data_IF_979138633693
#
_entry.id   IF_979138633693
#
_cell.length_a   1.000
_cell.length_b   1.000
_cell.length_c   1.000
_cell.angle_alpha   90.00
_cell.angle_beta   90.00
_cell.angle_gamma   90.00
#
_symmetry.space_group_name_H-M   'P 1'
#
loop_
_entity.id
_entity.type
_entity.pdbx_description
1 polymer ?
#
# COMPACT_ATOMS: atom_id res chain seq x y z
N UNK A 1 14.01 9.03 -4.74
CA UNK A 1 13.43 9.28 -3.59
C UNK A 1 13.45 8.04 -2.58
N UNK A 2 13.38 8.52 -1.16
CA UNK A 2 12.76 7.03 -0.10
C UNK A 2 11.79 7.51 0.68
N UNK A 3 11.12 6.70 1.56
CA UNK A 3 10.06 7.20 2.47
C UNK A 3 10.91 7.33 3.53
N UNK A 4 10.06 7.96 4.20
CA UNK A 4 10.57 9.11 5.66
C UNK A 4 11.15 8.03 6.68
N UNK A 5 12.07 7.93 7.53
CA UNK A 5 12.70 7.19 8.55
C UNK A 5 12.86 7.94 9.45
N UNK A 6 12.70 7.21 10.80
CA UNK A 6 12.93 7.46 12.38
C UNK A 6 14.18 6.74 12.71
N UNK A 7 15.58 7.20 13.12
CA UNK A 7 16.31 6.67 13.17
C UNK A 7 16.60 5.86 14.44
N UNK A 8 15.83 6.25 15.26
CA UNK A 8 15.62 6.07 17.02
C UNK A 8 14.92 4.72 16.99
N UNK A 9 14.27 4.28 15.75
CA UNK A 9 13.53 2.84 15.56
C UNK A 9 14.61 1.45 15.04
N UNK A 10 15.74 2.21 14.69
CA UNK A 10 16.35 1.17 14.32
C UNK A 10 17.50 0.34 15.22
N UNK A 11 17.52 -1.20 14.72
CA UNK A 11 18.44 -1.79 16.14
C UNK A 11 19.95 -1.17 16.03
N UNK A 12 20.61 -1.30 17.16
CA UNK A 12 21.57 -1.01 17.44
C UNK A 12 22.59 -0.84 16.42
N UNK A 13 23.88 0.15 16.10
CA UNK A 13 24.49 0.05 15.53
C UNK A 13 23.89 -0.30 13.41
N UNK A 14 22.74 -0.15 13.72
CA UNK A 14 22.69 0.03 12.27
C UNK A 14 21.58 1.68 12.00
N UNK A 15 21.81 2.25 10.91
CA UNK A 15 20.83 3.40 10.79
C UNK A 15 20.14 3.55 9.19
N UNK A 16 18.99 4.11 9.15
CA UNK A 16 18.56 4.16 7.59
C UNK A 16 19.62 5.28 6.37
N UNK A 17 20.01 5.82 7.16
CA UNK A 17 20.99 6.57 5.69
C UNK A 17 22.43 5.84 5.82
N UNK A 18 22.98 5.07 6.38
CA UNK A 18 24.46 4.68 6.37
C UNK A 18 23.84 3.16 6.15
N UNK A 19 24.34 2.71 5.14
CA UNK A 19 24.84 1.56 4.52
C UNK A 19 25.10 0.91 5.77
N UNK A 20 24.58 -0.80 5.99
CA UNK A 20 26.04 -1.16 6.91
C UNK A 20 25.56 -3.07 6.26
N UNK A 21 26.55 -3.67 6.04
CA UNK A 21 26.89 -5.01 5.78
C UNK A 21 26.67 -5.78 7.05
N UNK A 22 26.13 -6.83 7.11
CA UNK A 22 26.58 -7.46 8.88
C UNK A 22 26.23 -8.71 7.82
N UNK A 23 26.97 -9.77 7.62
CA UNK A 23 27.22 -11.07 6.87
C UNK A 23 26.95 -11.24 5.30
N UNK A 24 25.59 -11.49 5.10
CA UNK A 24 25.15 -10.96 3.48
C UNK A 24 24.16 -10.49 3.61
N UNK A 25 23.55 -9.93 4.29
CA UNK A 25 22.94 -8.57 4.72
C UNK A 25 23.25 -7.12 4.39
N UNK A 26 22.57 -6.28 3.06
CA UNK A 26 22.76 -4.97 3.68
C UNK A 26 21.70 -4.31 4.32
N UNK A 27 21.83 -3.69 4.98
CA UNK A 27 20.87 -2.42 5.82
C UNK A 27 20.72 -1.17 5.87
N UNK A 28 19.63 -0.48 5.50
CA UNK A 28 19.82 0.70 4.87
C UNK A 28 18.15 0.95 4.39
N UNK A 29 17.91 2.26 4.44
CA UNK A 29 16.38 2.79 3.76
C UNK A 29 16.58 2.71 2.34
N UNK A 30 15.79 2.27 1.60
CA UNK A 30 15.81 1.90 0.11
C UNK A 30 16.74 0.91 -0.49
N UNK A 31 17.50 -0.33 0.27
CA UNK A 31 17.98 -1.21 0.21
C UNK A 31 17.38 -2.55 -0.82
N UNK A 32 15.84 -2.88 -0.33
CA UNK A 32 15.18 -3.19 -1.03
C UNK A 32 14.11 -2.85 -1.88
N UNK A 33 13.39 -1.22 -1.43
CA UNK A 33 12.66 -0.49 -1.95
C UNK A 33 13.32 0.92 -2.44
N UNK A 34 14.01 1.07 -3.62
CA UNK A 34 14.09 -0.53 -4.72
C UNK A 34 15.54 -0.15 -4.81
N UNK A 35 16.59 0.60 -3.95
CA UNK A 35 17.78 1.06 -4.38
C UNK A 35 18.62 -0.50 -5.32
N UNK A 36 18.35 -1.94 -5.25
CA UNK A 36 18.37 -2.79 -6.23
C UNK A 36 18.35 -2.98 -7.23
N UNK A 37 17.46 -2.12 -7.87
CA UNK A 37 16.90 -2.46 -8.60
C UNK A 37 17.74 -1.79 -10.48
N UNK A 38 18.24 -0.84 -10.71
CA UNK A 38 19.78 -0.94 -11.00
C UNK A 38 20.52 -1.75 -11.17
N UNK A 39 21.26 -2.23 -9.93
CA UNK A 39 22.21 -3.03 -9.68
C UNK A 39 21.39 -4.57 -10.39
N UNK A 40 20.70 -5.07 -10.42
CA UNK A 40 20.09 -5.97 -10.48
C UNK A 40 19.58 -5.93 -12.04
N UNK A 41 19.39 -5.00 -13.00
CA UNK A 41 19.57 -4.84 -14.28
C UNK A 41 20.95 -5.49 -14.64
N UNK A 42 21.93 -4.06 -14.45
CA UNK A 42 23.12 -4.38 -15.01
C UNK A 42 23.99 -5.79 -14.56
N UNK A 43 23.83 -6.19 -13.57
CA UNK A 43 23.97 -7.57 -13.32
C UNK A 43 23.51 -8.67 -14.54
N UNK A 44 22.19 -8.61 -14.03
CA UNK A 44 21.99 -9.62 -15.54
C UNK A 44 22.22 -9.68 -16.82
N UNK A 45 22.15 -8.34 -17.36
CA UNK A 45 23.10 -7.84 -18.60
C UNK A 45 24.65 -8.46 -18.79
N UNK A 46 25.12 -8.12 -17.57
CA UNK A 46 26.98 -8.83 -17.33
C UNK A 46 26.56 -10.22 -17.06
N UNK A 47 25.83 -10.64 -16.98
CA UNK A 47 25.47 -12.37 -16.59
C UNK A 47 25.89 -12.77 -18.09
N UNK A 48 24.76 -12.18 -18.94
CA UNK A 48 24.52 -12.66 -20.28
C UNK A 48 25.80 -12.88 -21.05
N UNK A 49 26.29 -11.30 -20.94
CA UNK A 49 27.60 -11.38 -21.65
C UNK A 49 28.81 -12.15 -21.75
N UNK A 50 28.99 -12.40 -20.20
CA UNK A 50 29.86 -13.61 -19.65
C UNK A 50 29.46 -14.83 -20.07
N UNK A 51 28.62 -15.13 -20.70
CA UNK A 51 27.74 -16.33 -21.16
C UNK A 51 27.99 -16.56 -22.15
N UNK A 52 28.38 -15.44 -23.13
CA UNK A 52 28.54 -15.43 -24.69
C UNK A 52 27.04 -15.25 -25.28
N UNK A 53 25.76 -15.00 -24.03
CA UNK A 53 24.73 -14.44 -24.44
C UNK A 53 24.43 -13.56 -24.91
N UNK A 54 23.40 -13.71 -26.02
CA UNK A 54 22.72 -12.03 -26.78
C UNK A 54 21.52 -11.14 -25.82
N UNK A 55 22.03 -10.53 -25.88
CA UNK A 55 20.58 -9.82 -25.44
C UNK A 55 20.08 -8.83 -25.85
N UNK A 56 18.77 -8.21 -25.52
CA UNK A 56 18.04 -7.26 -26.46
C UNK A 56 18.66 -5.42 -25.86
N UNK A 57 18.64 -4.49 -26.72
CA UNK A 57 19.19 -3.56 -26.09
C UNK A 57 18.19 -2.95 -25.32
N UNK A 58 18.76 -2.19 -24.21
CA UNK A 58 17.97 -1.96 -22.96
C UNK A 58 18.66 -0.41 -22.57
N UNK A 59 17.69 0.23 -22.28
CA UNK A 59 17.29 1.01 -21.58
C UNK A 59 16.83 1.36 -20.26
N UNK A 60 17.92 2.09 -19.01
CA UNK A 60 17.11 2.35 -17.58
C UNK A 60 16.61 3.61 -17.65
N UNK A 61 15.57 3.82 -17.14
CA UNK A 61 15.01 4.84 -16.56
C UNK A 61 15.31 4.80 -14.86
N UNK A 62 15.39 5.78 -14.28
CA UNK A 62 16.07 5.97 -12.86
C UNK A 62 14.79 6.52 -12.09
N UNK A 63 13.95 6.52 -11.67
CA UNK A 63 13.10 7.56 -11.48
C UNK A 63 12.98 8.29 -10.00
N UNK A 64 13.52 9.20 -9.31
CA UNK A 64 13.63 10.14 -8.19
C UNK A 64 12.87 10.82 -7.29
N UNK A 65 11.65 10.70 -7.62
CA UNK A 65 10.23 10.87 -7.19
C UNK A 65 9.01 9.96 -6.60
N UNK A 66 8.90 8.97 -6.87
CA UNK A 66 8.10 7.72 -6.96
C UNK A 66 7.45 7.89 -5.44
N UNK A 67 8.20 7.70 -4.57
CA UNK A 67 7.81 7.79 -3.15
C UNK A 67 6.97 9.05 -3.04
N UNK A 68 7.33 10.12 -3.50
CA UNK A 68 6.90 11.53 -3.64
C UNK A 68 5.36 11.99 -4.50
N UNK A 69 5.01 10.73 -5.08
CA UNK A 69 4.15 10.55 -5.96
C UNK A 69 3.72 10.35 -7.39
N UNK A 70 5.38 10.80 -8.34
CA UNK A 70 5.75 10.95 -9.30
C UNK A 70 5.24 11.90 -9.77
N UNK A 71 4.85 13.31 -9.85
CA UNK A 71 4.32 14.35 -9.85
C UNK A 71 4.78 14.67 -11.22
N UNK A 72 6.10 14.55 -11.82
CA UNK A 72 6.89 14.86 -12.61
C UNK A 72 7.55 14.15 -13.66
N UNK A 73 7.29 13.28 -13.28
CA UNK A 73 7.76 11.30 -14.46
C UNK A 73 6.68 11.53 -15.77
N UNK A 74 5.57 12.06 -16.04
CA UNK A 74 5.04 12.04 -17.51
C UNK A 74 5.60 13.14 -18.34
N UNK A 75 6.46 14.25 -17.50
CA UNK A 75 6.89 15.14 -18.22
C UNK A 75 8.11 14.40 -18.79
N UNK A 76 9.17 13.93 -17.50
CA UNK A 76 10.14 13.46 -18.00
C UNK A 76 10.28 12.05 -19.30
N UNK A 77 8.84 11.65 -18.97
CA UNK A 77 8.74 10.49 -20.54
C UNK A 77 8.75 10.75 -21.36
N UNK A 78 7.96 12.48 -21.26
CA UNK A 78 7.77 12.93 -22.97
C UNK A 78 9.30 13.46 -23.40
N UNK A 79 9.98 13.90 -22.06
CA UNK A 79 11.35 14.18 -22.28
C UNK A 79 12.13 13.44 -22.98
N UNK A 80 12.20 12.29 -22.29
CA UNK A 80 12.99 11.37 -22.55
C UNK A 80 12.65 10.16 -24.00
N UNK A 81 11.28 10.92 -24.49
CA UNK A 81 11.48 9.61 -25.68
C UNK A 81 12.26 9.32 -26.99
N UNK A 82 13.30 10.62 -27.11
CA UNK A 82 14.01 10.14 -28.02
C UNK A 82 14.82 8.77 -27.48
N UNK A 83 15.46 8.86 -26.40
CA UNK A 83 16.37 7.63 -25.80
C UNK A 83 15.55 6.43 -25.42
N UNK A 84 14.31 6.74 -25.04
CA UNK A 84 13.40 5.08 -24.65
C UNK A 84 12.47 4.89 -25.63
N UNK A 85 12.48 5.66 -26.92
CA UNK A 85 12.25 4.97 -28.50
C UNK A 85 10.32 4.32 -27.81
N UNK A 86 10.53 2.99 -28.67
CA UNK A 86 8.96 2.20 -28.55
C UNK A 86 9.98 0.60 -28.05
N UNK A 87 9.72 0.61 -27.04
CA UNK A 87 10.32 -0.50 -25.87
C UNK A 87 9.35 -1.56 -26.29
N UNK A 88 9.75 -2.74 -26.20
CA UNK A 88 8.68 -4.42 -26.37
C UNK A 88 8.21 -4.46 -25.24
N UNK A 89 9.18 -4.15 -24.25
CA UNK A 89 8.32 -4.60 -23.00
C UNK A 89 9.56 -3.75 -22.15
N UNK A 90 8.37 -3.19 -21.13
CA UNK A 90 8.87 -2.17 -19.89
C UNK A 90 8.81 -3.32 -18.82
N UNK A 91 9.95 -3.13 -17.99
CA UNK A 91 10.29 -3.85 -16.55
C UNK A 91 10.32 -3.17 -15.10
N UNK A 92 9.12 -2.58 -14.55
CA UNK A 92 9.19 -2.13 -13.36
C UNK A 92 10.10 -2.92 -12.15
N UNK A 93 10.93 -2.18 -11.91
CA UNK A 93 12.02 -2.93 -10.93
C UNK A 93 11.54 -2.57 -8.99
N UNK A 94 9.98 -2.43 -8.79
CA UNK A 94 9.39 -1.73 -7.62
C UNK A 94 8.77 -2.81 -7.05
N UNK A 95 8.94 -4.24 -6.81
CA UNK A 95 8.29 -5.09 -6.44
C UNK A 95 8.65 -6.30 -5.60
N UNK A 96 8.60 -6.66 -4.24
CA UNK A 96 9.14 -7.09 -3.10
C UNK A 96 8.62 -8.57 -3.65
N UNK A 97 8.96 -9.93 -3.50
CA UNK A 97 8.96 -11.17 -3.47
C UNK A 97 8.83 -11.84 -2.63
N UNK A 98 7.67 -12.74 -1.81
CA UNK A 98 7.78 -13.30 -0.48
C UNK A 98 8.97 -13.92 -0.13
N UNK A 99 10.02 -14.50 -1.31
CA UNK A 99 11.10 -15.05 -0.84
C UNK A 99 12.45 -15.44 -1.66
N UNK A 100 13.63 -15.28 -1.27
CA UNK A 100 14.83 -14.99 -2.06
C UNK A 100 14.99 -16.17 -2.95
N UNK A 101 14.00 -17.61 -3.21
CA UNK A 101 14.68 -18.74 -3.70
C UNK A 101 13.67 -18.55 -5.15
N UNK A 102 12.92 -17.81 -5.00
CA UNK A 102 11.74 -17.65 -6.37
C UNK A 102 11.96 -16.40 -7.43
N UNK A 103 11.86 -16.40 -8.37
CA UNK A 103 11.40 -15.22 -9.42
C UNK A 103 10.01 -15.08 -9.31
N UNK A 104 9.56 -13.51 -8.75
CA UNK A 104 8.62 -13.04 -8.75
C UNK A 104 8.00 -12.58 -9.58
N UNK A 105 7.25 -12.55 -10.33
CA UNK A 105 6.62 -11.68 -11.58
C UNK A 105 5.66 -10.98 -10.54
N UNK A 106 4.95 -9.43 -10.41
CA UNK A 106 4.02 -8.72 -10.39
C UNK A 106 3.41 -8.62 -11.24
N UNK A 107 2.12 -9.33 -11.69
CA UNK A 107 1.01 -8.53 -13.37
C UNK A 107 -0.13 -7.52 -12.94
N UNK A 108 -0.61 -7.33 -11.95
CA UNK A 108 -1.59 -7.17 -10.96
C UNK A 108 -1.66 -6.37 -10.30
N UNK A 109 -1.71 -4.97 -10.01
CA UNK A 109 -1.57 -4.24 -8.42
C UNK A 109 -3.08 -3.53 -8.23
N UNK A 110 -3.55 -3.44 -7.04
CA UNK A 110 -4.52 -3.03 -6.77
C UNK A 110 -4.49 -1.44 -6.77
N UNK A 111 -5.63 -0.75 -7.83
CA UNK A 111 -5.29 1.02 -7.32
C UNK A 111 -5.80 1.58 -6.09
N UNK A 112 -5.80 2.70 -6.34
CA UNK A 112 -5.62 3.70 -5.04
C UNK A 112 -6.97 4.80 -4.93
N UNK A 113 -8.00 5.12 -4.02
CA UNK A 113 -8.57 6.30 -4.09
C UNK A 113 -8.46 6.80 -2.61
N UNK A 114 -8.22 8.08 -2.75
CA UNK A 114 -8.16 9.03 -0.93
C UNK A 114 -9.02 9.79 -0.82
N UNK A 115 -9.65 10.34 -0.39
CA UNK A 115 -10.35 10.91 0.37
C UNK A 115 -10.65 11.57 1.69
N UNK A 116 -11.48 12.58 1.98
CA UNK A 116 -11.72 12.73 3.40
C UNK A 116 -13.14 13.20 3.69
N UNK A 117 -13.48 12.01 5.00
CA UNK A 117 -14.80 11.95 5.03
C UNK A 117 -14.84 13.21 6.20
N UNK A 118 -15.83 14.44 6.46
CA UNK A 118 -15.75 15.23 6.89
C UNK A 118 -17.18 15.13 7.90
N UNK A 119 -16.93 15.22 8.93
CA UNK A 119 -18.75 15.25 9.79
C UNK A 119 -18.39 16.72 10.65
N UNK A 120 -19.34 17.68 10.62
CA UNK A 120 -19.64 18.91 10.88
C UNK A 120 -20.80 18.50 12.08
N UNK A 121 -21.03 18.98 13.28
CA UNK A 121 -21.92 19.07 14.39
C UNK A 121 -22.37 20.31 14.84
N UNK A 122 -21.15 21.02 15.08
CA UNK A 122 -21.58 22.27 16.14
C UNK A 122 -20.54 22.99 15.48
N UNK A 123 -20.22 24.68 15.58
CA UNK A 123 -19.78 25.97 15.51
C UNK A 123 -18.51 25.80 16.63
N UNK A 124 -19.18 25.64 17.92
CA UNK A 124 -18.14 25.84 18.91
C UNK A 124 -18.42 24.03 19.45
N UNK A 125 -17.07 24.35 20.46
CA UNK A 125 -16.71 22.80 21.95
C UNK A 125 -17.63 23.00 22.57
N UNK A 126 -18.68 22.15 22.90
CA UNK A 126 -19.69 22.01 24.15
C UNK A 126 -19.32 21.11 25.18
N UNK A 127 -19.13 21.87 26.67
CA UNK A 127 -19.31 20.53 27.47
C UNK A 127 -19.39 19.53 27.48
N UNK A 128 -19.64 18.62 27.22
CA UNK A 128 -20.16 16.71 26.99
C UNK A 128 -21.09 16.69 28.30
N UNK A 129 -21.01 16.94 29.39
CA UNK A 129 -21.85 16.75 30.39
C UNK A 129 -23.46 17.77 30.05
N UNK A 130 -23.16 18.97 29.22
CA UNK A 130 -24.15 19.50 28.88
C UNK A 130 -25.11 19.25 27.65
N UNK A 131 -23.99 18.66 26.90
CA UNK A 131 -24.77 18.80 25.37
C UNK A 131 -24.95 17.51 24.86
N UNK A 132 -23.87 16.85 25.73
CA UNK A 132 -24.38 14.86 25.64
C UNK A 132 -25.40 13.95 25.53
N UNK A 133 -25.77 13.88 24.89
CA UNK A 133 -27.50 12.98 24.16
C UNK A 133 -28.41 13.94 23.73
N UNK A 134 -27.89 15.34 23.48
CA UNK A 134 -28.96 15.99 22.89
C UNK A 134 -28.25 16.36 21.33
N UNK A 135 -26.76 16.48 21.32
CA UNK A 135 -26.12 17.13 20.24
C UNK A 135 -25.41 15.68 19.91
N UNK A 136 -25.81 14.85 18.44
CA UNK A 136 -24.84 13.94 18.33
C UNK A 136 -23.47 13.98 18.25
N UNK A 137 -22.32 12.97 18.25
CA UNK A 137 -21.14 12.91 18.40
C UNK A 137 -20.71 13.00 16.86
N UNK A 138 -19.87 14.01 16.71
CA UNK A 138 -19.38 13.87 15.19
C UNK A 138 -18.77 12.56 14.58
N UNK A 139 -17.84 11.74 15.77
CA UNK A 139 -16.70 10.49 15.06
C UNK A 139 -18.30 9.51 15.35
N UNK A 140 -19.65 9.56 15.96
CA UNK A 140 -20.77 8.53 15.92
C UNK A 140 -20.91 8.44 14.37
N UNK A 141 -21.16 9.82 13.97
CA UNK A 141 -22.01 10.18 12.60
C UNK A 141 -21.28 9.26 11.75
N UNK A 142 -19.77 9.67 12.16
CA UNK A 142 -18.55 9.47 11.01
C UNK A 142 -18.91 7.90 10.82
N UNK A 143 -18.62 7.24 12.24
CA UNK A 143 -18.87 5.48 12.20
C UNK A 143 -19.82 4.87 11.20
N UNK A 144 -20.89 5.69 11.94
CA UNK A 144 -22.72 5.27 10.69
C UNK A 144 -22.37 5.48 9.38
N UNK A 145 -21.63 6.53 8.63
CA UNK A 145 -21.04 6.73 7.46
C UNK A 145 -20.24 5.39 6.74
N UNK A 146 -19.15 5.09 7.51
CA UNK A 146 -18.43 4.09 7.46
C UNK A 146 -19.03 2.84 7.27
N UNK A 147 -19.96 2.71 8.64
CA UNK A 147 -20.51 0.84 8.62
C UNK A 147 -21.61 1.14 6.76
N UNK A 148 -22.09 2.04 5.84
CA UNK A 148 -22.24 1.97 5.01
C UNK A 148 -21.56 1.57 3.46
N UNK A 149 -20.02 2.01 4.24
CA UNK A 149 -18.97 1.68 2.71
C UNK A 149 -18.97 0.27 3.40
N UNK A 150 -18.16 -0.36 4.66
CA UNK A 150 -17.80 -1.33 5.05
C UNK A 150 -18.28 -1.99 5.92
N UNK A 151 -18.77 -3.52 6.15
CA UNK A 151 -19.40 -4.20 6.96
C UNK A 151 -17.96 -3.90 8.18
N UNK A 152 -18.34 -3.49 9.23
CA UNK A 152 -17.47 -3.44 10.63
C UNK A 152 -17.24 -4.78 11.18
N UNK A 153 -17.14 -5.83 11.18
CA UNK A 153 -17.24 -6.81 11.42
C UNK A 153 -16.45 -7.78 10.54
N UNK A 154 -16.67 -7.97 9.30
CA UNK A 154 -15.93 -8.52 8.03
C UNK A 154 -14.76 -7.74 7.58
N UNK A 155 -14.71 -6.58 7.48
CA UNK A 155 -13.86 -5.62 6.96
C UNK A 155 -14.43 -5.37 5.24
N UNK A 156 -15.16 -6.42 5.33
CA UNK A 156 -16.25 -6.41 2.95
C UNK A 156 -16.43 -4.86 2.86
N UNK A 157 -16.07 -4.49 2.10
CA UNK A 157 -16.79 -3.09 1.16
C UNK A 157 -18.53 -3.96 0.59
N UNK A 158 -19.37 -3.02 1.12
CA UNK A 158 -20.87 -2.86 0.40
C UNK A 158 -20.93 -2.57 -0.67
N UNK A 159 -20.21 -1.11 -1.33
CA UNK A 159 -20.27 -1.01 -2.73
C UNK A 159 -19.89 -1.99 -3.75
N UNK A 160 -21.12 -2.29 -4.72
CA UNK A 160 -21.03 -3.01 -5.38
C UNK A 160 -19.61 -2.97 -6.58
N UNK A 161 -19.50 -1.23 -6.90
CA UNK A 161 -18.68 -1.09 -8.30
C UNK A 161 -17.37 -1.33 -7.66
N UNK A 162 -17.10 -1.00 -6.30
CA UNK A 162 -15.64 -1.48 -6.16
C UNK A 162 -15.17 -3.14 -5.99
N UNK A 163 -16.27 -3.85 -6.47
CA UNK A 163 -16.07 -5.31 -6.91
C UNK A 163 -15.26 -5.47 -8.32
N UNK A 164 -14.99 -6.51 -8.25
CA UNK A 164 -14.35 -6.99 -9.67
C UNK A 164 -14.50 -8.76 -9.67
N UNK A 165 -15.02 -9.42 -11.02
CA UNK A 165 -14.87 -10.83 -10.91
C UNK A 165 -13.69 -11.55 -10.00
N UNK A 166 -13.02 -12.75 -9.39
CA UNK A 166 -12.07 -13.45 -8.93
C UNK A 166 -12.64 -14.70 -9.86
N UNK A 167 -11.96 -14.58 -11.30
CA UNK A 167 -11.93 -16.13 -12.21
C UNK A 167 -11.35 -17.27 -11.88
N UNK A 168 -11.44 -18.14 -11.90
CA UNK A 168 -10.57 -19.74 -11.94
C UNK A 168 -9.06 -19.29 -11.92
N UNK A 169 -8.77 -18.23 -13.06
CA UNK A 169 -7.55 -18.11 -13.04
C UNK A 169 -7.02 -17.86 -11.80
N UNK A 170 -7.60 -17.02 -11.58
CA UNK A 170 -7.14 -15.73 -10.02
C UNK A 170 -7.16 -16.92 -8.88
N UNK A 171 -7.79 -17.95 -8.67
CA UNK A 171 -8.20 -18.75 -7.50
C UNK A 171 -6.62 -19.55 -8.17
N UNK A 172 -6.69 -20.18 -9.27
CA UNK A 172 -5.63 -21.15 -9.65
C UNK A 172 -4.39 -20.34 -9.10
N UNK A 173 -3.85 -19.49 -9.55
CA UNK A 173 -2.78 -18.33 -9.15
C UNK A 173 -2.52 -18.19 -7.37
N UNK A 174 -3.64 -18.39 -7.06
CA UNK A 174 -3.63 -18.08 -5.98
C UNK A 174 -3.13 -18.99 -4.89
N UNK A 175 -3.57 -20.16 -5.26
CA UNK A 175 -3.50 -21.51 -4.87
C UNK A 175 -1.73 -21.90 -5.12
N UNK A 176 -1.16 -22.16 -6.37
CA UNK A 176 -0.26 -22.31 -6.30
C UNK A 176 0.80 -21.48 -6.08
N UNK A 177 0.66 -20.08 -5.76
CA UNK A 177 1.59 -19.28 -4.81
C UNK A 177 1.03 -19.64 -3.20
N UNK A 178 0.32 -19.94 -3.01
CA UNK A 178 -0.15 -20.13 -1.15
C UNK A 178 0.78 -21.82 -1.13
N UNK A 179 0.65 -22.64 -1.75
CA UNK A 179 1.41 -24.19 -1.73
C UNK A 179 3.44 -23.54 -1.51
N UNK A 180 3.51 -21.99 -1.92
CA UNK A 180 4.78 -22.18 -1.99
C UNK A 180 5.64 -20.89 -0.96
N UNK A 181 4.35 -19.99 -0.73
CA UNK A 181 5.00 -19.08 0.61
C UNK A 181 4.11 -19.66 2.22
N UNK A 182 2.97 -20.95 1.99
CA UNK A 182 2.74 -21.51 3.06
C UNK A 182 1.97 -20.55 4.06
N UNK A 183 2.42 -20.53 5.60
CA UNK A 183 2.27 -19.76 6.69
C UNK A 183 3.04 -18.64 6.65
N UNK A 184 3.99 -18.13 5.93
CA UNK A 184 5.30 -17.24 6.19
C UNK A 184 4.11 -15.97 5.31
N UNK A 185 3.06 -16.58 4.83
CA UNK A 185 2.48 -14.93 4.04
C UNK A 185 1.97 -14.36 5.21
N UNK A 186 1.64 -14.59 6.22
CA UNK A 186 0.77 -14.06 7.83
C UNK A 186 2.11 -13.96 8.52
N UNK A 187 3.13 -14.49 8.89
CA UNK A 187 4.22 -14.67 9.79
C UNK A 187 5.14 -13.72 9.44
N UNK A 188 5.24 -12.95 8.56
CA UNK A 188 5.57 -11.69 7.38
C UNK A 188 5.31 -10.45 8.02
N UNK A 189 4.12 -10.36 8.22
CA UNK A 189 3.57 -9.23 8.81
C UNK A 189 3.76 -8.57 10.22
N UNK A 190 4.00 -7.54 10.26
CA UNK A 190 4.22 -6.99 11.68
C UNK A 190 3.15 -6.78 12.57
N UNK A 191 2.62 -7.41 13.08
CA UNK A 191 1.61 -7.64 13.66
C UNK A 191 1.60 -8.01 15.39
N UNK A 192 0.59 -7.38 16.23
CA UNK A 192 1.00 -8.25 17.47
C UNK A 192 0.35 -9.75 17.47
N UNK A 193 1.10 -10.34 18.72
CA UNK A 193 1.04 -11.82 18.68
C UNK A 193 -0.70 -11.88 19.12
N UNK A 194 -1.33 -11.25 19.48
CA UNK A 194 -2.61 -11.87 19.64
C UNK A 194 -3.98 -11.64 18.10
N UNK A 195 -3.28 -11.14 17.43
CA UNK A 195 -4.28 -10.75 16.45
C UNK A 195 -4.35 -11.98 15.27
N UNK A 196 -5.48 -12.17 15.06
CA UNK A 196 -5.88 -13.61 14.17
C UNK A 196 -6.09 -12.91 12.94
N UNK A 197 -5.36 -13.46 11.73
CA UNK A 197 -5.79 -13.10 10.55
C UNK A 197 -7.41 -12.73 9.81
N UNK A 198 -7.79 -12.14 8.99
CA UNK A 198 -9.15 -12.56 8.82
C UNK A 198 -9.52 -13.72 8.45
N UNK A 199 -8.41 -14.48 7.46
CA UNK A 199 -8.95 -15.67 6.66
C UNK A 199 -7.52 -16.41 7.09
N UNK A 200 -7.63 -17.55 7.39
CA UNK A 200 -6.40 -18.61 7.91
C UNK A 200 -5.91 -19.58 6.72
N UNK A 201 -6.68 -19.03 5.31
CA UNK A 201 -6.37 -20.02 4.45
C UNK A 201 -5.78 -18.81 3.19
N UNK A 202 -4.50 -19.20 3.24
CA UNK A 202 -3.28 -18.66 2.70
C UNK A 202 -3.79 -17.73 1.26
N UNK A 203 -4.22 -19.00 0.20
CA UNK A 203 -4.97 -18.98 -1.32
C UNK A 203 -5.96 -17.80 -0.96
N UNK A 204 -6.97 -17.96 0.03
CA UNK A 204 -7.83 -16.75 0.24
C UNK A 204 -7.35 -15.09 0.68
N UNK A 205 -6.41 -15.23 1.59
CA UNK A 205 -5.87 -14.11 1.73
C UNK A 205 -4.83 -13.37 0.77
N UNK A 206 -4.21 -14.33 -0.36
CA UNK A 206 -3.73 -13.81 -1.54
C UNK A 206 -4.85 -12.86 -2.00
N UNK A 207 -6.02 -13.76 -2.78
CA UNK A 207 -7.17 -12.84 -3.35
C UNK A 207 -8.06 -11.91 -3.00
N UNK A 208 -7.86 -11.92 -1.25
CA UNK A 208 -8.53 -10.61 -0.72
C UNK A 208 -7.23 -9.56 -0.95
N UNK A 209 -6.18 -9.96 -0.64
CA UNK A 209 -4.96 -8.91 -0.95
C UNK A 209 -4.88 -8.35 -2.03
N UNK A 210 -5.21 -8.82 -3.59
CA UNK A 210 -4.82 -8.65 -4.81
C UNK A 210 -6.00 -8.15 -5.65
N UNK A 211 -7.21 -9.02 -5.23
CA UNK A 211 -8.48 -8.87 -5.47
C UNK A 211 -9.79 -8.23 -4.96
N UNK A 212 -9.48 -8.31 -3.93
CA UNK A 212 -11.10 -7.44 -3.22
C UNK A 212 -10.77 -5.95 -2.85
N UNK A 213 -11.01 -5.00 -3.16
CA UNK A 213 -11.09 -3.74 -1.85
C UNK A 213 -10.95 -3.88 -0.72
N UNK A 214 -10.56 -2.88 -0.06
CA UNK A 214 -9.87 -2.75 1.18
C UNK A 214 -10.30 -1.16 1.23
N UNK A 215 -10.78 -0.75 2.96
CA UNK A 215 -10.89 0.53 3.35
C UNK A 215 -9.65 0.90 4.55
N UNK A 216 -8.95 2.08 4.89
CA UNK A 216 -8.37 1.83 5.68
C UNK A 216 -8.47 3.32 6.29
N UNK A 217 -8.95 4.06 7.40
CA UNK A 217 -8.62 5.50 8.44
C UNK A 217 -6.78 5.33 7.93
N UNK A 218 -6.52 6.60 7.45
CA UNK A 218 -5.22 6.65 7.66
C UNK A 218 -4.99 8.07 7.92
N UNK A 219 -5.71 8.57 8.91
CA UNK A 219 -5.58 9.80 9.49
C UNK A 219 -6.81 10.55 9.66
N UNK A 220 -6.63 11.28 11.09
CA UNK A 220 -7.69 11.42 11.76
C UNK A 220 -8.03 13.21 12.00
N UNK A 221 -8.46 13.84 12.06
CA UNK A 221 -8.82 15.54 12.12
C UNK A 221 -9.79 15.74 13.28
N UNK A 222 -9.75 16.81 14.21
CA UNK A 222 -10.91 17.36 14.97
C UNK A 222 -10.98 16.89 16.18
N UNK A 223 -9.89 15.61 16.29
CA UNK A 223 -9.47 15.20 18.20
C UNK A 223 -8.73 15.51 18.02
N UNK A 224 -8.37 15.78 19.87
CA UNK A 224 -6.83 16.06 20.45
C UNK A 224 -6.43 14.67 20.74
N UNK A 225 -4.72 14.91 20.76
CA UNK A 225 -3.76 13.75 21.33
C UNK A 225 -4.92 13.34 22.36
N UNK A 226 -4.57 12.07 22.91
CA UNK A 226 -5.33 11.92 24.45
C UNK A 226 -5.10 12.54 25.42
N UNK A 227 -3.47 12.73 25.62
CA UNK A 227 -2.57 13.52 26.89
C UNK A 227 -3.57 14.76 27.04
N UNK A 228 -4.23 15.22 25.83
CA UNK A 228 -4.79 17.03 25.83
C UNK A 228 -6.32 16.60 25.74
N UNK A 229 -7.12 15.70 25.98
CA UNK A 229 -8.55 15.47 25.53
C UNK A 229 -9.13 15.88 26.84
N UNK A 230 -10.23 16.35 27.05
CA UNK A 230 -11.25 17.35 27.97
C UNK A 230 -12.33 16.66 27.17
N UNK A 231 -13.62 17.23 28.23
CA UNK A 231 -14.97 16.44 28.23
C UNK A 231 -15.47 17.84 27.39
N UNK A 232 -15.16 17.46 26.27
CA UNK A 232 -15.78 18.75 25.25
C UNK A 232 -16.50 17.65 23.72
N UNK A 233 -17.44 18.14 23.74
CA UNK A 233 -18.18 17.69 22.63
C UNK A 233 -17.39 18.23 21.22
N UNK A 234 -16.66 17.64 20.16
CA UNK A 234 -16.08 18.24 19.28
C UNK A 234 -16.96 18.73 18.40
N UNK A 235 -16.67 19.55 17.45
CA UNK A 235 -16.81 20.40 17.27
C UNK A 235 -17.02 19.79 15.35
N UNK A 236 -16.23 18.65 15.35
CA UNK A 236 -16.22 17.77 14.06
C UNK A 236 -15.51 16.82 14.17
N UNK A 237 -14.96 15.81 13.06
CA UNK A 237 -14.43 14.94 13.05
C UNK A 237 -14.10 14.68 11.55
N UNK A 238 -12.67 14.65 10.81
CA UNK A 238 -12.16 14.56 10.00
C UNK A 238 -11.79 12.92 9.66
N UNK A 239 -11.92 12.42 8.75
CA UNK A 239 -11.35 11.21 8.71
C UNK A 239 -10.96 10.86 6.75
N UNK A 240 -9.66 10.63 7.27
CA UNK A 240 -8.57 10.60 5.71
C UNK A 240 -8.84 9.21 5.26
N UNK A 241 -9.66 8.88 4.24
CA UNK A 241 -9.98 7.26 4.02
C UNK A 241 -9.12 6.93 2.77
N UNK A 242 -8.39 5.79 2.78
CA UNK A 242 -7.59 5.28 2.02
C UNK A 242 -8.09 3.72 0.89
N UNK A 243 -8.99 3.55 -0.10
CA UNK A 243 -9.51 2.61 -0.22
C UNK A 243 -9.06 2.07 -1.81
N UNK A 244 -8.49 0.44 -1.62
CA UNK A 244 -7.76 0.08 -2.07
C UNK A 244 -8.80 -0.57 -2.91
N UNK A 245 -8.60 -0.68 -4.21
CA UNK A 245 -9.32 -0.92 -5.50
C UNK A 245 -8.60 -2.59 -6.51
N UNK A 246 -9.62 -3.47 -6.66
CA UNK A 246 -8.70 -4.44 -7.51
C UNK A 246 -9.14 -3.78 -8.72
N UNK A 247 -7.83 -4.99 -9.62
CA UNK A 247 -7.89 -4.68 -10.92
C UNK A 247 -8.84 -4.41 -11.83
N UNK A 248 -9.46 -3.80 -12.93
CA UNK A 248 -10.67 -4.11 -13.70
C UNK A 248 -12.17 -2.61 -12.73
N UNK A 249 -11.80 -2.30 -11.79
CA UNK A 249 -12.29 -1.89 -11.61
C UNK A 249 -12.71 -0.28 -11.82
N UNK A 250 -13.61 0.73 -12.77
CA UNK A 250 -13.80 1.74 -13.09
C UNK A 250 -13.82 2.79 -11.95
N UNK A 251 -12.51 3.39 -11.29
CA UNK A 251 -12.37 3.80 -9.92
C UNK A 251 -13.24 5.65 -10.16
N UNK A 252 -13.47 6.08 -11.37
CA UNK A 252 -14.15 7.19 -11.09
C UNK A 252 -15.59 7.03 -11.29
N UNK A 253 -16.51 5.61 -11.77
CA UNK A 253 -17.74 5.26 -11.51
C UNK A 253 -17.93 4.87 -10.41
N UNK A 254 -16.90 4.59 -9.81
CA UNK A 254 -17.28 3.81 -8.32
C UNK A 254 -16.68 4.55 -7.30
N UNK A 255 -16.66 6.00 -7.42
CA UNK A 255 -16.21 7.15 -6.95
C UNK A 255 -17.85 8.38 -6.90
N UNK A 256 -18.43 7.60 -7.83
CA UNK A 256 -19.88 8.25 -7.65
C UNK A 256 -21.01 7.54 -7.01
N UNK A 257 -21.02 6.59 -6.76
CA UNK A 257 -21.81 5.65 -5.96
C UNK A 257 -21.75 6.15 -4.94
#
# INVERSE_FOLDING_TARGET
DKQPSKPDLWSDGLSPFVGKRRGEWLYGRGSIDDGYGGYLCISAIKALQAHGMDHPSATFLIETCEESGSYDLPAYLDHCTPYLGNPDLVVVMDSGGPDYDHIWKTDALRGLIHGTLSVRVSKEGVHSGMAGGAIPSSFRIARILLDRIEDSRTGKILIPSFHTEINDSHVKTAGAIAEVVGESLWGSLPVVETLEPHNTDTAQMLLDVNWRPALSVIGAGGLPPVESAGNVLRTHTDLALSLRIPPGVNSQKAMIE
#
